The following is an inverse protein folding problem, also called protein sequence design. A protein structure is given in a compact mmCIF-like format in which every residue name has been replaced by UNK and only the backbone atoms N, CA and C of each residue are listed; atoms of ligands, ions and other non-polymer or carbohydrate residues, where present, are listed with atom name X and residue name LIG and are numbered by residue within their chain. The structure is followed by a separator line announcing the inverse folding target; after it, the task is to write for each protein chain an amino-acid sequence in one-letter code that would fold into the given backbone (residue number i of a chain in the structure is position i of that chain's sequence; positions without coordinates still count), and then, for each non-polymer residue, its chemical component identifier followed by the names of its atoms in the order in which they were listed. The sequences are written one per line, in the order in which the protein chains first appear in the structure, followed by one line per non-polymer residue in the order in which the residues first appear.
data_IF_752177607208
#
_entry.id   IF_752177607208
#
_cell.length_a   1.000
_cell.length_b   1.000
_cell.length_c   1.000
_cell.angle_alpha   90.00
_cell.angle_beta   90.00
_cell.angle_gamma   90.00
#
_symmetry.space_group_name_H-M   'P 1'
#
loop_
_entity.id
_entity.type
_entity.pdbx_description
1 polymer ?
#
# COMPACT_ATOMS: atom_id res chain seq x y z
N UNK A 1 18.28 17.41 -47.86
CA UNK A 1 18.29 16.13 -47.50
C UNK A 1 18.85 15.78 -46.06
N UNK A 2 18.35 16.13 -44.85
CA UNK A 2 18.82 15.56 -43.60
C UNK A 2 17.61 16.32 -42.26
N UNK A 3 16.81 16.36 -42.71
CA UNK A 3 16.02 16.79 -41.46
C UNK A 3 14.89 16.08 -41.10
N UNK A 4 15.56 14.61 -40.96
CA UNK A 4 14.93 13.36 -40.34
C UNK A 4 15.48 13.06 -39.08
N UNK A 5 14.63 13.08 -37.68
CA UNK A 5 14.85 12.46 -37.05
C UNK A 5 15.70 12.97 -35.28
N UNK A 6 15.23 13.89 -35.02
CA UNK A 6 15.75 14.67 -33.51
C UNK A 6 14.38 14.19 -32.69
N UNK A 7 13.22 14.42 -33.45
CA UNK A 7 12.08 14.15 -32.54
C UNK A 7 11.43 13.04 -32.35
N UNK A 8 11.58 11.85 -32.91
CA UNK A 8 11.78 10.45 -32.73
C UNK A 8 12.60 9.61 -31.80
N UNK A 9 13.49 10.25 -31.37
CA UNK A 9 14.11 9.71 -30.07
C UNK A 9 14.13 10.12 -28.84
N UNK A 10 12.70 10.98 -28.56
CA UNK A 10 12.27 11.00 -27.22
C UNK A 10 11.88 9.92 -26.91
N UNK A 11 12.40 9.16 -26.16
CA UNK A 11 12.25 8.02 -25.34
C UNK A 11 11.62 8.43 -24.44
N UNK A 12 10.04 7.93 -24.49
CA UNK A 12 9.55 7.89 -23.60
C UNK A 12 9.75 7.33 -22.28
N UNK A 13 11.00 7.51 -21.63
CA UNK A 13 10.84 7.01 -20.15
C UNK A 13 9.82 7.85 -19.83
N UNK A 14 8.48 7.15 -19.30
CA UNK A 14 7.74 8.06 -18.28
C UNK A 14 7.90 7.33 -17.22
N UNK A 15 9.16 8.36 -16.35
CA UNK A 15 8.83 8.18 -15.06
C UNK A 15 8.36 8.41 -14.44
N UNK A 16 7.48 7.02 -13.61
CA UNK A 16 6.81 7.16 -12.77
C UNK A 16 7.27 7.94 -11.55
N UNK A 17 6.42 9.19 -10.85
CA UNK A 17 6.09 9.39 -9.74
C UNK A 17 6.53 8.75 -8.89
N UNK A 18 6.92 9.16 -7.81
CA UNK A 18 7.07 8.65 -6.12
C UNK A 18 5.59 8.37 -5.29
N UNK A 19 4.73 9.25 -5.46
CA UNK A 19 3.32 9.29 -4.89
C UNK A 19 2.78 8.27 -5.71
N UNK A 20 2.63 7.67 -7.22
CA UNK A 20 1.62 7.16 -7.96
C UNK A 20 2.18 5.49 -7.24
N UNK A 21 3.84 5.35 -7.07
CA UNK A 21 3.96 4.35 -6.86
C UNK A 21 3.74 3.77 -5.73
N UNK A 22 3.91 4.53 -4.80
CA UNK A 22 3.43 5.05 -3.56
C UNK A 22 2.12 4.50 -2.91
N UNK A 23 0.89 5.02 -3.92
CA UNK A 23 -0.30 5.12 -3.71
C UNK A 23 -0.47 3.77 -4.21
N UNK A 24 0.14 3.53 -5.70
CA UNK A 24 0.06 1.95 -6.12
C UNK A 24 0.15 0.53 -5.27
N UNK A 25 1.26 1.04 -4.49
CA UNK A 25 1.43 -0.39 -3.36
C UNK A 25 0.74 -0.03 -2.30
N UNK A 26 -0.09 0.59 -1.86
CA UNK A 26 -0.44 0.66 -0.44
C UNK A 26 -2.42 0.64 -1.45
N UNK A 27 -2.68 1.06 -2.58
CA UNK A 27 -4.16 0.39 -3.21
C UNK A 27 -3.76 -1.30 -3.03
N UNK A 28 -2.40 -1.98 -3.54
CA UNK A 28 -2.60 -3.38 -3.83
C UNK A 28 -2.44 -4.22 -2.41
N UNK A 29 -1.78 -3.34 -1.29
CA UNK A 29 -1.72 -4.10 -0.06
C UNK A 29 -3.37 -3.87 0.19
N UNK A 30 -4.36 -2.87 0.24
CA UNK A 30 -5.24 -2.69 0.81
C UNK A 30 -6.36 -3.79 -0.08
N UNK A 31 -6.32 -3.83 -0.56
CA UNK A 31 -7.02 -4.78 -2.23
C UNK A 31 -6.66 -6.45 -1.30
N UNK A 32 -5.15 -6.69 -1.35
CA UNK A 32 -4.72 -8.06 -1.03
C UNK A 32 -5.41 -7.95 0.63
N UNK A 33 -5.58 -7.48 1.09
CA UNK A 33 -5.81 -7.47 2.87
C UNK A 33 -7.68 -7.40 2.81
N UNK A 34 -8.31 -6.65 1.98
CA UNK A 34 -9.35 -7.22 2.22
C UNK A 34 -9.95 -8.24 1.19
N UNK A 35 -9.38 -9.13 0.47
CA UNK A 35 -9.55 -9.95 -0.11
C UNK A 35 -9.61 -11.20 1.05
N UNK A 36 -8.33 -10.94 1.62
CA UNK A 36 -7.71 -12.36 2.34
C UNK A 36 -9.31 -11.80 3.94
N UNK A 37 -9.32 -10.90 3.98
CA UNK A 37 -10.44 -10.91 5.57
C UNK A 37 -11.69 -11.12 4.96
N UNK A 38 -12.22 -11.01 3.95
CA UNK A 38 -13.07 -11.85 3.29
C UNK A 38 -12.92 -13.19 3.06
N UNK A 39 -12.18 -13.80 2.35
CA UNK A 39 -11.93 -15.30 2.65
C UNK A 39 -11.94 -15.79 4.05
N UNK A 40 -10.96 -15.38 4.81
CA UNK A 40 -11.36 -15.34 6.61
C UNK A 40 -12.95 -15.40 7.27
N UNK A 41 -13.41 -14.09 6.25
CA UNK A 41 -14.82 -14.21 6.95
C UNK A 41 -15.82 -15.44 6.21
N UNK A 42 -15.50 -16.39 5.18
CA UNK A 42 -16.24 -17.28 5.16
C UNK A 42 -15.78 -18.55 5.83
N UNK A 43 -14.78 -18.84 6.83
CA UNK A 43 -14.17 -19.65 7.47
C UNK A 43 -14.54 -19.35 8.81
N UNK A 44 -14.73 -17.91 9.32
CA UNK A 44 -15.38 -17.79 10.74
C UNK A 44 -14.39 -18.58 11.59
N UNK A 45 -13.23 -18.82 12.12
CA UNK A 45 -12.32 -19.66 13.29
C UNK A 45 -12.23 -18.94 14.40
N UNK A 46 -12.48 -17.19 14.52
CA UNK A 46 -12.86 -16.26 15.31
C UNK A 46 -13.71 -15.36 14.93
N UNK A 47 -14.93 -15.67 15.00
CA UNK A 47 -15.65 -15.07 14.10
C UNK A 47 -16.03 -13.01 14.91
N UNK A 48 -15.09 -12.84 16.23
CA UNK A 48 -15.16 -11.72 16.49
C UNK A 48 -14.33 -10.89 15.85
N UNK A 49 -13.34 -11.24 14.69
CA UNK A 49 -12.01 -11.07 14.56
C UNK A 49 -11.88 -11.12 12.24
N UNK A 50 -13.12 -12.65 12.65
CA UNK A 50 -12.77 -12.70 10.33
C UNK A 50 -13.91 -12.03 10.21
N UNK A 51 -14.78 -11.77 11.20
CA UNK A 51 -16.66 -11.25 9.96
C UNK A 51 -15.93 -9.85 9.56
N UNK A 52 -16.71 -10.00 8.48
CA UNK A 52 -16.37 -8.89 7.68
C UNK A 52 -17.72 -8.17 7.26
N UNK A 53 -17.70 -6.79 8.40
CA UNK A 53 -19.14 -6.33 8.64
C UNK A 53 -18.63 -5.09 7.63
N UNK A 54 -19.99 -4.32 8.11
CA UNK A 54 -19.95 -3.13 7.72
C UNK A 54 -18.54 -2.30 7.77
N UNK A 55 -18.25 -2.17 9.02
CA UNK A 55 -17.43 -1.49 9.53
C UNK A 55 -15.51 -1.89 8.71
N UNK A 56 -15.40 -3.27 8.71
CA UNK A 56 -14.91 -3.59 7.35
C UNK A 56 -14.76 -2.93 5.86
N UNK A 57 -15.89 -3.24 5.69
CA UNK A 57 -16.41 -1.60 4.31
C UNK A 57 -15.76 -0.45 4.25
N UNK A 58 -16.24 -0.05 5.57
CA UNK A 58 -15.71 1.55 5.92
C UNK A 58 -14.40 1.82 5.86
N UNK A 59 -13.77 1.09 6.79
CA UNK A 59 -12.21 0.91 6.77
C UNK A 59 -11.63 0.57 5.57
N UNK A 60 -11.72 -0.32 4.95
CA UNK A 60 -10.82 -0.27 3.52
C UNK A 60 -11.51 0.36 2.58
N UNK A 61 -12.63 0.99 2.48
CA UNK A 61 -13.04 1.83 1.83
C UNK A 61 -12.28 3.33 2.39
N UNK A 62 -11.98 3.51 3.12
CA UNK A 62 -11.40 4.96 3.55
C UNK A 62 -9.87 5.20 3.70
N UNK A 63 -9.28 3.54 3.95
CA UNK A 63 -7.72 3.20 3.28
C UNK A 63 -7.64 3.04 1.79
N UNK A 64 -8.68 2.82 0.77
CA UNK A 64 -8.31 2.86 -0.55
C UNK A 64 -8.06 3.78 -1.24
N UNK A 65 -9.52 4.89 -0.72
CA UNK A 65 -9.54 6.25 -0.60
C UNK A 65 -8.51 7.18 -0.63
N UNK A 66 -7.82 6.96 0.36
CA UNK A 66 -6.57 7.41 0.92
C UNK A 66 -5.21 7.25 -0.04
N UNK A 67 -5.34 5.86 -0.13
CA UNK A 67 -4.23 4.86 -1.17
C UNK A 67 -4.47 6.12 -2.42
N UNK A 68 -5.65 6.54 -2.97
CA UNK A 68 -6.12 6.79 -4.13
C UNK A 68 -5.94 8.07 -4.15
N UNK A 69 -5.95 9.15 -3.13
CA UNK A 69 -5.42 10.30 -3.18
C UNK A 69 -3.54 10.67 -3.18
N UNK A 70 -2.99 9.55 -2.75
CA UNK A 70 -1.60 9.58 -2.56
C UNK A 70 -0.96 9.87 -3.99
N UNK A 71 -1.97 8.91 -4.77
CA UNK A 71 -1.74 9.01 -6.66
C UNK A 71 -1.51 10.54 -7.15
N UNK A 72 -2.20 11.06 -6.61
CA UNK A 72 -2.59 13.01 -6.87
C UNK A 72 -0.54 13.65 -7.05
N UNK A 73 -0.42 12.81 -6.08
CA UNK A 73 0.89 13.85 -5.50
C UNK A 73 1.10 15.53 -4.80
N UNK A 74 -0.57 15.42 -5.13
CA UNK A 74 -0.70 16.70 -3.74
C UNK A 74 0.18 16.48 -2.52
N UNK A 75 0.67 17.51 -2.43
CA UNK A 75 1.72 17.69 -0.79
C UNK A 75 0.48 17.12 0.70
N UNK A 76 -0.50 17.66 0.60
CA UNK A 76 -1.39 17.23 2.10
C UNK A 76 -1.52 15.73 1.61
N UNK A 77 -2.07 14.86 0.46
CA UNK A 77 -2.49 13.95 0.36
C UNK A 77 -1.05 13.12 0.67
N UNK A 78 0.16 13.27 0.13
CA UNK A 78 1.34 12.62 0.71
C UNK A 78 1.69 12.76 2.36
N UNK A 79 1.40 13.55 2.77
CA UNK A 79 1.14 13.54 4.28
C UNK A 79 0.39 12.48 4.85
N UNK A 80 -1.46 12.59 4.58
CA UNK A 80 -2.21 11.85 5.10
C UNK A 80 -1.82 10.49 5.02
N UNK A 81 -1.37 10.29 3.66
CA UNK A 81 -0.66 8.60 3.42
C UNK A 81 0.29 7.91 4.17
N UNK A 82 1.60 9.16 4.25
CA UNK A 82 2.24 8.63 4.68
C UNK A 82 2.13 8.48 6.64
N UNK A 83 1.67 9.33 7.07
CA UNK A 83 0.62 9.20 8.62
C UNK A 83 0.31 8.28 8.64
N UNK A 84 -0.83 7.48 7.62
CA UNK A 84 -1.90 7.02 7.84
C UNK A 84 -1.05 5.44 7.60
N UNK A 85 -0.09 5.37 6.80
CA UNK A 85 0.67 4.00 6.53
C UNK A 85 1.99 3.87 7.97
N UNK A 86 2.57 4.70 8.52
CA UNK A 86 3.17 5.01 9.99
C UNK A 86 2.01 4.06 11.05
N UNK A 87 0.39 4.65 11.07
CA UNK A 87 -0.32 3.98 11.93
C UNK A 87 -0.69 2.61 11.68
N UNK A 88 -0.67 2.49 10.44
CA UNK A 88 -1.36 1.35 10.02
C UNK A 88 0.08 -0.09 10.09
N UNK A 89 1.59 0.49 10.05
CA UNK A 89 2.55 -0.40 10.36
C UNK A 89 2.40 -1.13 12.09
N UNK A 90 2.49 0.46 12.75
CA UNK A 90 2.22 0.08 14.06
C UNK A 90 0.83 -0.64 15.06
N UNK A 91 0.05 -0.09 14.43
CA UNK A 91 -1.09 -1.12 14.77
C UNK A 91 -0.84 -2.28 14.25
N UNK A 92 -0.43 -2.54 13.50
CA UNK A 92 -0.25 -4.44 12.40
C UNK A 92 0.94 -4.86 13.70
N UNK A 93 2.36 -4.14 13.86
CA UNK A 93 2.99 -4.99 14.88
C UNK A 93 2.98 -4.87 16.02
N UNK A 94 2.45 -3.86 16.75
CA UNK A 94 2.40 -3.69 18.26
C UNK A 94 1.20 -4.32 19.07
N UNK A 95 0.11 -4.33 17.74
CA UNK A 95 -1.55 -4.83 18.73
C UNK A 95 -2.46 -5.77 17.38
N UNK A 96 -2.11 -5.78 16.18
CA UNK A 96 -2.76 -7.15 16.01
C UNK A 96 -2.23 -8.13 15.60
N UNK A 97 -0.79 -8.33 15.17
CA UNK A 97 0.08 -9.16 15.08
C UNK A 97 0.04 -10.35 16.65
N UNK A 98 0.66 -9.49 17.48
CA UNK A 98 0.78 -10.19 18.30
C UNK A 98 -0.57 -10.64 19.52
N UNK A 99 -2.00 -9.64 19.04
CA UNK A 99 -3.42 -10.14 19.55
C UNK A 99 -3.84 -11.09 18.76
N UNK A 100 -3.71 -11.53 18.02
CA UNK A 100 -4.02 -12.86 16.58
C UNK A 100 -3.59 -13.49 16.95
N UNK A 101 -1.78 -13.57 16.97
CA UNK A 101 -1.10 -14.78 17.11
C UNK A 101 -1.38 -15.83 18.60
N UNK A 102 -1.62 -14.95 19.38
CA UNK A 102 -2.27 -15.18 20.96
C UNK A 102 -3.29 -16.05 21.14
N UNK A 103 -3.99 -15.38 19.96
CA UNK A 103 -6.22 -16.33 19.43
C UNK A 103 -5.84 -17.46 19.20
N UNK A 104 -4.89 -17.98 17.80
CA UNK A 104 -4.57 -18.59 16.92
C UNK A 104 -3.95 -18.74 16.23
N UNK A 105 -3.32 -20.26 15.62
CA UNK A 105 -2.05 -20.59 15.48
C UNK A 105 -2.15 -19.82 13.46
N UNK A 106 -1.14 -19.25 13.40
CA UNK A 106 -1.11 -18.88 11.95
C UNK A 106 -0.95 -19.85 10.99
N UNK A 107 -1.67 -20.36 10.15
CA UNK A 107 -1.49 -20.71 8.87
C UNK A 107 -0.14 -20.51 7.95
N UNK A 108 0.50 -20.95 6.45
CA UNK A 108 1.00 -20.34 5.87
C UNK A 108 0.58 -19.00 5.28
N UNK A 109 -1.18 -19.48 4.59
CA UNK A 109 -1.54 -17.97 4.43
C UNK A 109 -1.84 -17.01 5.52
N UNK A 110 -1.89 -17.38 6.34
CA UNK A 110 -2.37 -15.69 7.42
C UNK A 110 -0.69 -15.43 7.75
N UNK A 111 0.62 -16.13 7.18
CA UNK A 111 1.52 -15.30 7.53
C UNK A 111 1.82 -14.87 6.15
N UNK A 112 1.62 -15.39 5.23
CA UNK A 112 1.74 -14.52 3.62
C UNK A 112 0.56 -13.52 3.73
N UNK A 113 -0.05 -13.29 4.03
CA UNK A 113 -0.87 -12.33 3.54
C UNK A 113 0.13 -11.25 4.20
N UNK A 114 -0.16 -11.59 5.81
CA UNK A 114 0.26 -10.84 6.75
C UNK A 114 2.00 -9.86 6.46
N UNK A 115 2.55 -11.09 5.95
CA UNK A 115 4.42 -9.87 5.93
C UNK A 115 4.12 -9.44 4.47
N UNK A 116 3.14 -9.86 3.38
CA UNK A 116 3.10 -9.16 2.15
C UNK A 116 2.65 -7.70 2.57
N UNK A 117 1.36 -7.68 3.01
CA UNK A 117 0.61 -6.51 3.52
C UNK A 117 1.68 -5.63 3.81
N UNK A 118 2.27 -5.92 4.80
CA UNK A 118 2.80 -5.08 6.12
C UNK A 118 4.18 -4.62 5.12
N UNK A 119 4.54 -5.44 4.24
CA UNK A 119 5.87 -5.16 3.31
C UNK A 119 5.66 -4.06 2.46
N UNK A 120 4.30 -4.21 1.81
CA UNK A 120 4.24 -3.17 0.83
C UNK A 120 3.81 -2.09 1.41
N UNK A 121 2.98 -2.03 2.80
CA UNK A 121 2.93 -0.71 3.23
C UNK A 121 4.10 0.22 3.90
N UNK A 122 5.39 -0.58 4.30
CA UNK A 122 5.99 -0.34 4.49
C UNK A 122 7.22 0.04 3.33
N UNK A 123 7.09 -0.49 2.17
CA UNK A 123 7.42 0.26 0.81
C UNK A 123 7.35 1.84 0.59
N UNK A 124 5.58 1.41 0.65
CA UNK A 124 5.20 2.53 0.41
C UNK A 124 5.52 3.74 1.50
N UNK A 125 5.48 3.82 2.85
CA UNK A 125 5.90 4.93 3.71
C UNK A 125 7.21 5.33 3.31
N UNK A 126 8.36 4.27 2.91
CA UNK A 126 9.75 4.36 2.65
C UNK A 126 9.43 5.33 1.59
N UNK A 127 9.02 5.01 0.16
CA UNK A 127 8.81 6.14 -0.62
C UNK A 127 8.25 7.14 -0.49
N UNK A 128 6.81 7.69 0.14
CA UNK A 128 6.08 8.35 0.40
C UNK A 128 7.29 9.75 1.48
N UNK A 129 8.47 9.12 2.55
CA UNK A 129 9.02 9.97 2.99
C UNK A 129 10.27 10.55 2.44
N UNK A 130 10.65 9.48 1.15
CA UNK A 130 11.61 10.11 -0.11
C UNK A 130 10.91 11.22 -0.74
N UNK A 131 9.64 11.28 -1.31
CA UNK A 131 9.04 12.06 -1.58
C UNK A 131 8.64 13.43 -0.65
N UNK A 132 8.64 13.22 0.87
CA UNK A 132 8.55 14.12 1.65
C UNK A 132 9.75 15.01 2.30
N UNK A 133 10.62 14.32 1.61
CA UNK A 133 12.04 14.32 1.44
C UNK A 133 12.57 15.52 0.35
N UNK A 134 11.68 15.28 -0.51
CA UNK A 134 12.22 16.44 -1.64
C UNK A 134 12.99 15.26 -2.96
N UNK A 135 13.32 13.78 -2.66
CA UNK A 135 14.20 12.81 -3.20
C UNK A 135 12.88 12.78 -4.52
N UNK A 136 14.29 12.48 -6.07
CA UNK A 136 13.23 12.10 -6.61
C UNK A 136 14.25 10.48 -7.38
N UNK A 137 13.23 9.59 -7.49
CA UNK A 137 13.69 8.79 -8.41
C UNK A 137 13.73 8.72 -9.94
N UNK A 138 15.20 8.78 -10.81
CA UNK A 138 15.72 9.11 -11.85
C UNK A 138 16.11 7.98 -12.42
N UNK A 139 15.77 7.33 -13.62
CA UNK A 139 16.17 6.15 -13.99
C UNK A 139 17.34 6.58 -14.54
N UNK A 140 18.29 5.24 -13.88
CA UNK A 140 19.25 4.58 -14.21
C UNK A 140 19.29 4.66 -15.72
N UNK A 141 20.35 5.57 -16.36
CA UNK A 141 20.95 5.27 -17.80
C UNK A 141 21.49 4.03 -18.19
N UNK A 142 21.25 2.77 -18.04
CA UNK A 142 21.95 2.26 -19.01
C UNK A 142 21.84 1.46 -20.22
#
# INVERSE_FOLDING_TARGET
MAAISRAALRNTTRSVSIPKLAGGLLLLAFVISAAYQLYRSTIMALPAYDAFGLSSVLLYSCALAISWLATTGRRWATWLAFVTSMLWILLGILFYFPTITALRVFGPIDWAEGVLYLALIFAAAVLLALDLLGVSLTPSEK
#
